data_IF_690373785863
#
_entry.id   IF_690373785863
#
_cell.length_a   1.000
_cell.length_b   1.000
_cell.length_c   1.000
_cell.angle_alpha   90.00
_cell.angle_beta   90.00
_cell.angle_gamma   90.00
#
_symmetry.space_group_name_H-M   'P 1'
#
loop_
_entity.id
_entity.type
_entity.pdbx_description
1 polymer ?
#
# COMPACT_ATOMS: atom_id res chain seq x y z
N UNK A 1 -34.92 -24.43 -9.68
CA UNK A 1 -34.14 -22.77 -9.80
C UNK A 1 -33.30 -22.32 -9.02
N UNK A 2 -33.20 -22.17 -7.54
CA UNK A 2 -32.80 -22.22 -6.25
C UNK A 2 -31.34 -22.82 -5.93
N UNK A 3 -31.55 -24.40 -6.70
CA UNK A 3 -30.17 -25.37 -6.63
C UNK A 3 -29.16 -25.02 -7.49
N UNK A 4 -29.14 -23.93 -8.60
CA UNK A 4 -28.72 -23.64 -9.95
C UNK A 4 -28.15 -22.12 -9.39
N UNK A 5 -28.71 -21.62 -8.36
CA UNK A 5 -27.92 -20.27 -8.18
C UNK A 5 -26.91 -20.27 -7.38
N UNK A 6 -27.29 -21.14 -6.27
CA UNK A 6 -25.90 -21.26 -5.61
C UNK A 6 -24.53 -21.30 -6.41
N UNK A 7 -24.39 -22.45 -7.13
CA UNK A 7 -23.13 -22.67 -7.76
C UNK A 7 -22.68 -21.04 -8.43
N UNK A 8 -23.23 -20.40 -9.54
CA UNK A 8 -23.52 -19.72 -10.44
C UNK A 8 -23.31 -18.42 -9.55
N UNK A 9 -23.77 -18.01 -8.23
CA UNK A 9 -23.68 -17.16 -7.45
C UNK A 9 -22.28 -17.32 -6.70
N UNK A 10 -21.74 -18.74 -6.53
CA UNK A 10 -20.18 -18.81 -6.14
C UNK A 10 -19.32 -18.47 -7.02
N UNK A 11 -19.46 -18.81 -7.84
CA UNK A 11 -18.42 -18.83 -9.59
C UNK A 11 -18.38 -17.08 -9.91
N UNK A 12 -19.68 -16.41 -9.79
CA UNK A 12 -19.73 -15.34 -10.15
C UNK A 12 -19.27 -14.21 -9.37
N UNK A 13 -19.17 -14.15 -7.75
CA UNK A 13 -18.47 -13.72 -6.45
C UNK A 13 -17.00 -14.29 -6.88
N UNK A 14 -16.83 -15.08 -6.78
CA UNK A 14 -15.23 -15.59 -7.00
C UNK A 14 -14.65 -14.75 -8.12
N UNK A 15 -15.17 -14.95 -9.68
CA UNK A 15 -14.84 -14.37 -11.01
C UNK A 15 -14.58 -12.96 -10.77
N UNK A 16 -15.63 -12.06 -10.41
CA UNK A 16 -15.64 -10.72 -9.61
C UNK A 16 -14.13 -10.33 -8.54
N UNK A 17 -14.33 -10.96 -7.27
CA UNK A 17 -13.39 -10.98 -6.58
C UNK A 17 -11.71 -11.10 -7.13
N UNK A 18 -11.76 -11.90 -7.88
CA UNK A 18 -10.36 -12.20 -8.55
C UNK A 18 -10.19 -11.15 -9.79
N UNK A 19 -11.09 -10.92 -10.45
CA UNK A 19 -10.97 -9.92 -11.28
C UNK A 19 -11.02 -8.43 -11.10
N UNK A 20 -11.27 -7.60 -9.69
CA UNK A 20 -11.13 -6.36 -9.20
C UNK A 20 -10.52 -6.82 -7.58
N UNK A 21 -9.87 -7.43 -7.10
CA UNK A 21 -9.66 -7.44 -5.43
C UNK A 21 -9.17 -6.02 -5.09
N UNK A 22 -8.37 -5.45 -6.09
CA UNK A 22 -7.45 -4.40 -6.02
C UNK A 22 -8.73 -3.12 -6.27
N UNK A 23 -9.49 -2.66 -6.58
CA UNK A 23 -10.36 -1.23 -7.30
C UNK A 23 -10.88 -0.48 -5.84
N UNK A 24 -10.49 -1.20 -5.14
CA UNK A 24 -11.21 -0.72 -3.52
C UNK A 24 -9.63 -0.06 -2.66
N UNK A 25 -8.66 -0.57 -2.94
CA UNK A 25 -7.65 -0.36 -2.03
C UNK A 25 -7.01 0.96 -1.77
N UNK A 26 -7.62 1.91 -3.14
CA UNK A 26 -7.11 3.16 -2.99
C UNK A 26 -7.94 3.97 -1.90
N UNK A 27 -8.72 3.18 -1.44
CA UNK A 27 -9.91 3.40 0.07
C UNK A 27 -8.58 3.31 1.31
N UNK A 28 -8.10 2.84 1.22
CA UNK A 28 -7.23 1.92 2.35
C UNK A 28 -6.20 2.74 2.59
N UNK A 29 -6.39 3.87 3.94
CA UNK A 29 -5.34 4.58 4.24
C UNK A 29 -3.76 3.43 4.75
N UNK A 30 -2.19 3.78 4.38
CA UNK A 30 -1.90 3.07 4.51
C UNK A 30 -0.37 4.13 4.88
N UNK A 31 0.17 4.12 6.42
CA UNK A 31 1.29 4.96 6.34
C UNK A 31 2.33 4.51 5.65
N UNK A 32 3.24 5.51 5.22
CA UNK A 32 4.18 5.29 4.53
C UNK A 32 5.37 6.48 5.40
N UNK A 33 6.65 5.55 5.50
CA UNK A 33 7.68 6.12 6.38
C UNK A 33 8.88 6.34 5.60
N UNK A 34 9.81 6.85 5.06
CA UNK A 34 11.31 7.26 4.53
C UNK A 34 12.37 7.67 5.58
N UNK A 35 13.00 6.80 6.05
CA UNK A 35 14.10 7.08 7.21
C UNK A 35 15.56 6.72 6.00
N UNK A 36 15.54 6.41 4.83
CA UNK A 36 16.82 6.04 4.10
C UNK A 36 17.04 7.45 4.13
N UNK A 37 18.37 7.57 4.18
CA UNK A 37 19.16 8.78 4.14
C UNK A 37 19.90 9.10 2.67
N UNK A 38 19.63 7.81 1.59
CA UNK A 38 20.12 8.13 0.85
C UNK A 38 21.39 7.62 0.60
N UNK A 39 21.94 6.98 -0.35
CA UNK A 39 23.56 6.98 -0.54
C UNK A 39 23.88 7.53 -1.62
N UNK A 40 25.59 7.40 -1.75
CA UNK A 40 26.55 8.29 -2.74
C UNK A 40 26.85 7.42 -3.50
N UNK A 41 26.51 6.87 -5.13
CA UNK A 41 27.08 6.31 -5.71
C UNK A 41 28.77 6.23 -5.63
N UNK A 42 29.26 5.47 -6.57
CA UNK A 42 30.09 5.15 -6.71
C UNK A 42 30.85 6.36 -7.62
N UNK A 43 30.14 7.19 -8.31
CA UNK A 43 30.12 8.40 -9.55
C UNK A 43 30.33 9.29 -8.54
N UNK A 44 30.10 9.60 -7.74
CA UNK A 44 29.30 10.97 -6.81
C UNK A 44 27.89 11.68 -6.58
N UNK A 45 27.32 10.64 -7.38
CA UNK A 45 25.92 10.99 -7.36
C UNK A 45 25.02 10.62 -6.17
N UNK A 46 24.25 11.26 -5.60
CA UNK A 46 23.41 11.14 -4.36
C UNK A 46 22.12 10.53 -4.76
N UNK A 47 22.02 9.33 -4.33
CA UNK A 47 20.79 8.41 -4.77
C UNK A 47 19.78 8.02 -3.87
N UNK A 48 18.87 9.11 -3.49
CA UNK A 48 17.70 8.70 -2.66
C UNK A 48 16.84 7.54 -2.83
N UNK A 49 17.45 6.29 -3.43
CA UNK A 49 16.20 5.06 -3.78
C UNK A 49 15.35 4.84 -2.55
N UNK A 50 15.25 4.92 -1.61
CA UNK A 50 13.84 4.81 -0.33
C UNK A 50 13.30 5.79 -1.08
N UNK A 51 13.47 7.43 -1.33
CA UNK A 51 12.29 8.44 -1.55
C UNK A 51 11.74 7.78 -2.71
N UNK A 52 12.56 7.35 -3.63
CA UNK A 52 12.46 7.30 -4.93
C UNK A 52 11.13 6.10 -5.47
N UNK A 53 11.10 5.12 -4.51
CA UNK A 53 10.75 4.35 -4.41
C UNK A 53 8.99 4.67 -3.06
N UNK A 54 8.87 5.27 -2.86
CA UNK A 54 8.14 6.09 -1.53
C UNK A 54 7.54 7.16 -2.81
N UNK A 55 7.90 7.57 -3.78
CA UNK A 55 7.11 8.52 -4.65
C UNK A 55 6.44 7.97 -5.42
N UNK A 56 7.11 6.47 -5.84
CA UNK A 56 6.42 5.39 -6.61
C UNK A 56 5.37 4.90 -6.29
N UNK A 57 5.30 4.45 -5.35
CA UNK A 57 4.23 3.89 -4.46
C UNK A 57 3.18 4.75 -4.09
N UNK A 58 3.28 6.36 -3.74
CA UNK A 58 2.06 6.80 -4.10
C UNK A 58 1.41 7.33 -4.93
N UNK A 59 2.36 7.61 -6.18
CA UNK A 59 2.24 7.80 -7.38
C UNK A 59 1.35 6.62 -7.90
N UNK A 60 1.48 5.33 -8.03
CA UNK A 60 0.75 4.07 -8.07
C UNK A 60 -0.81 3.91 -7.73
N UNK A 61 -0.91 4.53 -6.60
CA UNK A 61 -2.53 5.03 -6.26
C UNK A 61 -3.17 3.80 -5.66
N UNK A 62 -1.99 2.78 -5.15
CA UNK A 62 -2.89 1.46 -5.30
C UNK A 62 -3.70 0.97 -4.05
N UNK A 63 -3.07 2.15 -3.04
CA UNK A 63 -3.14 2.35 -1.75
C UNK A 63 -3.46 4.31 -1.31
N UNK A 64 -4.35 4.28 -0.52
CA UNK A 64 -4.05 5.60 -0.19
C UNK A 64 -3.19 5.92 0.67
N UNK A 65 -2.05 6.42 0.31
CA UNK A 65 -0.47 6.09 1.00
C UNK A 65 -0.54 7.67 1.58
N UNK A 66 -0.04 7.44 2.94
CA UNK A 66 -0.37 8.49 4.00
C UNK A 66 1.33 8.98 4.36
N UNK A 67 1.85 9.71 3.37
CA UNK A 67 3.37 10.22 4.23
C UNK A 67 3.42 10.80 5.78
N UNK A 68 4.31 9.97 6.28
CA UNK A 68 4.51 10.11 8.17
C UNK A 68 5.66 10.65 8.24
N UNK A 69 5.89 11.47 9.12
CA UNK A 69 7.45 11.86 9.35
C UNK A 69 8.42 10.73 10.31
N UNK A 70 7.99 9.77 11.44
CA UNK A 70 8.38 9.20 11.94
C UNK A 70 8.07 7.51 12.34
N UNK A 71 8.70 6.72 12.02
CA UNK A 71 8.55 5.56 12.73
C UNK A 71 7.55 5.10 13.54
N UNK A 72 7.59 6.05 14.58
CA UNK A 72 6.96 5.79 15.81
C UNK A 72 5.19 6.42 15.72
N UNK A 73 5.13 7.37 14.73
CA UNK A 73 4.18 7.98 14.03
C UNK A 73 2.89 7.01 12.85
N UNK A 74 3.92 6.50 12.49
CA UNK A 74 3.45 5.13 11.66
C UNK A 74 2.69 3.85 12.39
N UNK A 75 3.51 3.30 13.44
CA UNK A 75 3.24 2.31 14.57
C UNK A 75 1.96 2.66 15.25
N UNK A 76 2.09 4.07 16.57
CA UNK A 76 0.69 4.43 16.67
C UNK A 76 -0.46 4.57 15.77
N UNK A 77 0.07 4.74 14.61
CA UNK A 77 -1.79 5.29 13.62
C UNK A 77 -1.47 3.60 12.55
N UNK A 78 -0.92 2.73 12.84
CA UNK A 78 -1.36 1.38 13.03
C UNK A 78 -1.91 0.87 14.29
N UNK A 79 -1.35 1.09 15.02
CA UNK A 79 -2.40 0.49 16.39
C UNK A 79 -3.22 0.93 17.10
N UNK A 80 -4.04 2.54 16.47
CA UNK A 80 -4.66 2.96 16.59
C UNK A 80 -5.80 2.59 15.73
N UNK A 81 -5.55 2.04 14.36
CA UNK A 81 -6.55 1.72 13.32
C UNK A 81 -6.76 3.21 12.24
N UNK A 82 -5.88 3.95 12.75
CA UNK A 82 -6.08 4.81 11.42
C UNK A 82 -5.62 4.93 10.41
N UNK A 83 -4.39 4.11 10.42
CA UNK A 83 -3.96 3.35 9.01
C UNK A 83 -4.08 1.87 9.53
N UNK A 84 -4.42 1.19 8.01
CA UNK A 84 -4.27 -0.41 7.91
C UNK A 84 -3.05 -1.19 7.95
N UNK A 85 -2.05 -0.73 7.74
CA UNK A 85 -0.65 -1.07 8.01
C UNK A 85 0.26 0.08 7.98
N UNK A 86 1.16 -0.21 7.96
CA UNK A 86 2.82 1.00 7.96
C UNK A 86 3.64 0.03 6.58
N UNK A 87 4.10 1.16 5.72
CA UNK A 87 5.29 0.57 5.05
C UNK A 87 6.44 1.28 5.89
N UNK A 88 7.90 1.08 5.98
CA UNK A 88 8.45 1.69 6.96
C UNK A 88 9.88 1.38 5.56
N UNK A 89 10.36 2.65 5.21
CA UNK A 89 12.09 2.36 4.15
C UNK A 89 13.37 2.64 4.98
N UNK A 90 14.24 1.70 5.37
CA UNK A 90 15.12 2.23 6.77
C UNK A 90 16.28 2.69 5.37
#
# INVERSE_FOLDING_TARGET
LALVMVPLLYGAVYLYANWNPYGNLNQIDAALVVEDAGATSSDGIELQAGRKVADSLVDGNVFNWKPVPTAEEADAGVSSGKYAFALKIP
#
